data_IF_831093409786
#
_entry.id   IF_831093409786
#
_cell.length_a   1.000
_cell.length_b   1.000
_cell.length_c   1.000
_cell.angle_alpha   90.00
_cell.angle_beta   90.00
_cell.angle_gamma   90.00
#
_symmetry.space_group_name_H-M   'P 1'
#
loop_
_entity.id
_entity.type
_entity.pdbx_description
1 polymer ?
#
# COMPACT_ATOMS: atom_id res chain seq x y z
N UNK A 1 -2.58 -24.72 -15.47
CA UNK A 1 -4.06 -23.40 -15.28
C UNK A 1 -5.38 -23.98 -15.26
N UNK A 2 -5.58 -24.61 -15.84
CA UNK A 2 -7.27 -24.69 -15.81
C UNK A 2 -8.12 -25.67 -14.90
N UNK A 3 -6.95 -26.59 -14.05
CA UNK A 3 -8.04 -27.01 -12.63
C UNK A 3 -7.60 -26.18 -11.48
N UNK A 4 -6.81 -24.52 -11.61
CA UNK A 4 -6.65 -23.44 -10.52
C UNK A 4 -7.64 -22.51 -11.10
N UNK A 5 -8.39 -22.73 -12.04
CA UNK A 5 -10.05 -21.81 -12.21
C UNK A 5 -11.01 -22.15 -11.76
N UNK A 6 -10.81 -23.96 -11.82
CA UNK A 6 -12.34 -24.69 -10.78
C UNK A 6 -12.46 -24.18 -9.36
N UNK A 7 -11.09 -24.31 -8.97
CA UNK A 7 -11.46 -23.91 -7.44
C UNK A 7 -11.95 -22.51 -7.08
N UNK A 8 -12.19 -21.65 -8.65
CA UNK A 8 -12.22 -20.53 -8.05
C UNK A 8 -14.11 -20.03 -8.76
N UNK A 9 -14.78 -20.76 -8.07
CA UNK A 9 -16.37 -21.40 -9.08
C UNK A 9 -17.56 -20.51 -8.17
N UNK A 10 -17.06 -20.00 -6.95
CA UNK A 10 -17.90 -19.34 -5.68
C UNK A 10 -18.12 -17.69 -5.73
N UNK A 11 -19.26 -17.43 -5.33
CA UNK A 11 -19.55 -15.96 -5.22
C UNK A 11 -18.32 -15.43 -4.11
N UNK A 12 -17.91 -16.17 -3.65
CA UNK A 12 -17.15 -15.46 -2.72
C UNK A 12 -15.53 -15.07 -3.19
N UNK A 13 -15.20 -16.24 -4.39
CA UNK A 13 -14.17 -16.02 -5.40
C UNK A 13 -14.32 -14.61 -6.22
N UNK A 14 -15.32 -14.49 -6.85
CA UNK A 14 -15.52 -13.37 -7.76
C UNK A 14 -15.41 -12.10 -7.18
N UNK A 15 -16.16 -12.46 -5.92
CA UNK A 15 -15.90 -11.45 -5.46
C UNK A 15 -14.73 -10.36 -5.00
N UNK A 16 -13.87 -11.37 -4.79
CA UNK A 16 -12.65 -10.80 -4.41
C UNK A 16 -11.77 -10.50 -5.82
N UNK A 17 -11.89 -11.61 -6.61
CA UNK A 17 -11.29 -11.40 -8.24
C UNK A 17 -11.79 -9.52 -8.25
N UNK A 18 -13.03 -8.86 -8.55
CA UNK A 18 -13.16 -7.74 -8.54
C UNK A 18 -12.84 -6.43 -7.69
N UNK A 19 -12.29 -7.21 -6.61
CA UNK A 19 -11.88 -6.08 -5.59
C UNK A 19 -10.24 -5.63 -5.76
N UNK A 20 -9.32 -6.98 -6.07
CA UNK A 20 -8.13 -7.44 -6.57
C UNK A 20 -7.54 -6.72 -7.60
N UNK A 21 -8.98 -6.63 -8.37
CA UNK A 21 -8.86 -6.06 -10.42
C UNK A 21 -9.17 -4.54 -9.52
N UNK A 22 -10.28 -3.79 -8.77
CA UNK A 22 -10.50 -2.66 -8.99
C UNK A 22 -8.70 -1.67 -8.30
N UNK A 23 -8.21 -2.44 -7.43
CA UNK A 23 -6.70 -2.46 -6.97
C UNK A 23 -6.23 -1.94 -7.40
N UNK A 24 -5.93 -3.07 -8.54
CA UNK A 24 -4.40 -3.01 -9.89
C UNK A 24 -4.93 -1.63 -10.54
N UNK A 25 -6.51 -1.62 -11.55
CA UNK A 25 -6.62 -1.13 -12.42
C UNK A 25 -6.54 0.33 -11.75
N UNK A 26 -7.00 0.72 -10.46
CA UNK A 26 -6.55 2.29 -9.84
C UNK A 26 -5.27 2.57 -9.54
N UNK A 27 -4.48 1.56 -9.72
CA UNK A 27 -2.63 2.02 -8.94
C UNK A 27 -2.32 1.90 -10.11
N UNK A 28 -2.15 1.47 -11.42
CA UNK A 28 -2.00 1.76 -12.51
C UNK A 28 -2.16 3.29 -13.01
N UNK A 29 -3.35 3.24 -13.50
CA UNK A 29 -3.61 4.63 -13.49
C UNK A 29 -3.59 5.95 -12.90
N UNK A 30 -3.69 5.62 -11.64
CA UNK A 30 -2.68 6.88 -10.47
C UNK A 30 -1.28 7.04 -11.09
N UNK A 31 -0.60 5.86 -10.88
CA UNK A 31 0.60 6.12 -11.29
C UNK A 31 1.10 6.51 -12.79
N UNK A 32 0.32 6.09 -13.70
CA UNK A 32 0.04 7.11 -14.78
C UNK A 32 0.04 8.79 -14.76
N UNK A 33 -1.36 9.01 -13.78
CA UNK A 33 -1.52 10.59 -13.98
C UNK A 33 -0.50 10.89 -12.66
N UNK A 34 -0.10 10.35 -11.45
CA UNK A 34 1.23 10.81 -11.44
C UNK A 34 2.89 11.18 -12.49
N UNK A 35 2.85 10.35 -12.90
CA UNK A 35 4.37 10.87 -13.89
C UNK A 35 3.88 11.93 -14.73
N UNK A 36 2.54 11.94 -15.28
CA UNK A 36 2.22 12.94 -16.00
C UNK A 36 2.17 14.02 -14.84
N UNK A 37 1.93 14.38 -13.81
CA UNK A 37 1.61 15.60 -13.38
C UNK A 37 3.21 15.61 -13.16
N UNK A 38 4.17 14.64 -12.87
CA UNK A 38 5.55 15.29 -12.20
C UNK A 38 6.49 15.98 -13.72
N UNK A 39 6.33 14.89 -14.61
CA UNK A 39 7.08 15.55 -16.03
C UNK A 39 6.36 17.23 -16.47
N UNK A 40 4.74 17.31 -15.99
CA UNK A 40 4.56 18.54 -16.58
C UNK A 40 4.53 20.16 -15.99
N UNK A 41 4.58 19.81 -14.29
CA UNK A 41 5.02 20.97 -13.27
C UNK A 41 6.38 20.96 -13.02
N UNK A 42 6.40 22.12 -12.47
CA UNK A 42 8.15 22.45 -11.78
C UNK A 42 7.77 21.59 -10.71
N UNK A 43 9.20 20.84 -9.71
CA UNK A 43 9.23 20.25 -9.08
C UNK A 43 8.89 20.86 -7.67
N UNK A 44 8.55 22.64 -7.41
CA UNK A 44 7.51 22.85 -6.37
C UNK A 44 6.62 22.65 -6.36
N UNK A 45 5.98 23.27 -7.28
CA UNK A 45 4.38 23.21 -7.71
C UNK A 45 3.71 21.09 -7.49
N UNK A 46 4.80 20.39 -7.81
CA UNK A 46 4.69 19.03 -8.03
C UNK A 46 4.59 18.44 -6.60
N UNK A 47 6.29 19.51 -5.79
CA UNK A 47 6.08 18.56 -4.46
C UNK A 47 4.99 19.16 -3.44
N UNK A 48 3.95 20.68 -3.94
CA UNK A 48 3.15 21.66 -3.15
C UNK A 48 2.18 20.37 -3.07
N UNK A 49 1.75 19.87 -4.22
CA UNK A 49 0.83 19.18 -4.65
C UNK A 49 0.61 17.47 -3.73
N UNK A 50 2.32 17.20 -4.16
CA UNK A 50 2.18 15.64 -3.03
C UNK A 50 2.13 15.78 -2.01
N UNK A 51 2.77 16.84 -0.97
CA UNK A 51 2.71 17.49 0.22
C UNK A 51 1.18 17.37 1.19
N UNK A 52 -0.01 17.71 0.02
CA UNK A 52 -1.23 18.11 0.28
C UNK A 52 -2.11 17.14 0.11
N UNK A 53 -1.46 15.99 -0.55
CA UNK A 53 -2.05 15.08 -1.01
C UNK A 53 -1.77 13.76 0.31
N UNK A 54 -0.28 13.47 0.61
CA UNK A 54 0.04 12.88 1.53
C UNK A 54 -0.49 12.98 3.19
N UNK A 55 -1.11 14.72 3.30
CA UNK A 55 -1.69 14.99 4.42
C UNK A 55 -2.84 14.64 4.78
N UNK A 56 -3.70 14.70 3.18
CA UNK A 56 -4.85 14.00 2.92
C UNK A 56 -4.71 12.97 3.46
N UNK A 57 -3.84 12.03 2.53
CA UNK A 57 -3.42 10.08 2.42
C UNK A 57 -4.22 10.19 3.83
N UNK A 58 -3.05 10.86 4.73
CA UNK A 58 -2.63 10.12 5.90
C UNK A 58 -3.96 10.17 6.98
N UNK A 59 -4.68 11.69 6.86
CA UNK A 59 -5.55 11.84 7.57
C UNK A 59 -7.20 11.14 7.17
N UNK A 60 -6.83 11.00 5.67
CA UNK A 60 -7.74 9.98 5.26
C UNK A 60 -8.21 8.39 6.11
N UNK A 61 -6.61 7.99 6.19
CA UNK A 61 -6.84 6.76 6.58
C UNK A 61 -7.19 6.34 8.11
N UNK A 62 -7.09 7.39 8.69
CA UNK A 62 -7.60 7.66 10.18
C UNK A 62 -9.18 7.90 10.15
N UNK A 63 -9.89 8.35 9.46
CA UNK A 63 -11.21 8.87 8.95
C UNK A 63 -12.07 7.83 9.00
N UNK A 64 -11.58 6.81 8.67
CA UNK A 64 -12.67 5.51 8.17
C UNK A 64 -12.95 4.85 9.42
N UNK A 65 -12.29 4.85 10.50
CA UNK A 65 -12.08 4.91 11.90
C UNK A 65 -12.10 2.87 11.67
N UNK A 66 -11.59 2.48 10.55
CA UNK A 66 -11.32 0.71 10.87
C UNK A 66 -12.64 0.04 10.69
N UNK A 67 -14.11 0.73 10.87
CA UNK A 67 -15.33 0.38 10.98
C UNK A 67 -15.68 -0.28 9.99
N UNK A 68 -15.32 -0.89 9.01
CA UNK A 68 -15.61 -1.22 8.38
C UNK A 68 -16.28 -2.88 8.76
N UNK A 69 -15.57 -3.62 9.71
CA UNK A 69 -15.19 -5.13 10.13
C UNK A 69 -16.04 -5.20 11.17
N UNK A 70 -16.70 -3.99 11.75
CA UNK A 70 -17.71 -3.74 12.49
C UNK A 70 -18.91 -3.67 12.43
N UNK A 71 -18.58 -3.50 10.58
CA UNK A 71 -20.85 -2.89 10.03
C UNK A 71 -20.93 -4.13 9.41
N UNK A 72 -20.13 -5.00 9.06
CA UNK A 72 -19.89 -6.23 8.53
C UNK A 72 -20.52 -7.52 9.46
N UNK A 73 -20.13 -7.26 10.67
CA UNK A 73 -20.82 -8.10 11.50
C UNK A 73 -22.21 -7.86 12.08
N UNK A 74 -22.26 -6.61 12.01
CA UNK A 74 -23.47 -6.04 12.65
C UNK A 74 -24.62 -6.10 11.56
N UNK A 75 -24.56 -6.14 10.47
CA UNK A 75 -25.32 -6.27 9.61
C UNK A 75 -25.94 -7.83 9.22
N UNK A 76 -25.21 -8.58 9.81
CA UNK A 76 -25.29 -10.22 9.53
C UNK A 76 -25.88 -10.65 10.67
N UNK A 77 -26.07 -10.11 11.85
CA UNK A 77 -26.48 -10.36 13.35
C UNK A 77 -27.90 -10.02 13.50
N UNK A 78 -28.36 -8.57 12.97
CA UNK A 78 -29.52 -7.78 12.92
C UNK A 78 -29.97 -7.85 11.58
N UNK A 79 -31.90 -7.48 12.14
CA UNK A 79 -32.90 -7.98 11.06
C UNK A 79 -33.37 -6.40 10.79
N UNK A 80 -32.83 -5.43 11.16
CA UNK A 80 -33.01 -4.04 10.83
C UNK A 80 -31.56 -3.46 9.74
N UNK A 81 -32.11 -4.10 8.55
CA UNK A 81 -30.28 -3.74 7.59
C UNK A 81 -30.50 -2.42 7.44
N UNK A 82 -31.81 -1.10 7.68
CA UNK A 82 -31.43 0.11 7.15
C UNK A 82 -31.27 0.70 8.28
N UNK A 83 -31.76 0.59 9.43
CA UNK A 83 -30.94 0.84 11.15
C UNK A 83 -29.90 1.11 11.21
N UNK A 84 -28.85 0.20 10.46
CA UNK A 84 -27.36 -0.05 10.70
C UNK A 84 -26.71 0.74 9.86
N UNK A 85 -27.07 0.33 8.54
CA UNK A 85 -26.95 1.37 7.25
C UNK A 85 -26.66 2.68 7.80
N UNK A 86 -27.72 3.61 7.95
CA UNK A 86 -28.46 5.05 8.34
C UNK A 86 -27.35 5.40 9.77
N UNK A 87 -27.08 4.39 10.32
CA UNK A 87 -26.27 4.61 11.79
C UNK A 87 -24.52 4.54 11.25
N UNK A 88 -24.37 3.70 9.99
CA UNK A 88 -22.85 3.97 9.85
C UNK A 88 -22.59 5.28 9.09
N UNK A 89 -23.81 4.92 7.58
CA UNK A 89 -23.45 6.40 7.08
C UNK A 89 -23.50 7.72 8.00
N UNK A 90 -23.83 8.14 8.59
CA UNK A 90 -23.97 8.88 9.54
C UNK A 90 -22.76 9.38 10.62
N UNK A 91 -22.22 7.63 11.06
CA UNK A 91 -20.92 8.09 11.67
C UNK A 91 -19.71 8.31 10.71
N UNK A 92 -19.63 7.58 9.59
CA UNK A 92 -18.59 7.96 8.35
C UNK A 92 -18.99 9.61 8.00
N UNK A 93 -20.35 10.12 7.33
CA UNK A 93 -20.21 11.43 7.61
C UNK A 93 -19.90 12.39 8.67
N UNK A 94 -19.66 12.44 10.28
CA UNK A 94 -19.41 13.24 10.84
C UNK A 94 -17.98 13.06 11.06
N UNK A 95 -17.20 11.90 11.04
CA UNK A 95 -15.74 11.70 11.05
C UNK A 95 -15.33 11.88 10.03
N UNK A 96 -15.60 11.50 8.73
CA UNK A 96 -15.37 12.84 7.79
C UNK A 96 -15.19 14.20 7.42
N UNK A 97 -16.11 14.49 8.35
CA UNK A 97 -16.29 16.23 8.39
C UNK A 97 -15.30 16.35 9.56
N UNK A 98 -15.38 15.43 10.85
CA UNK A 98 -14.15 16.27 11.69
C UNK A 98 -12.35 15.89 11.16
N UNK A 99 -12.25 15.06 10.80
CA UNK A 99 -10.97 15.12 9.95
C UNK A 99 -10.62 15.65 8.48
N UNK A 100 -11.80 16.39 7.89
CA UNK A 100 -11.52 17.23 7.33
C UNK A 100 -11.26 18.31 7.88
N UNK A 101 -11.60 19.15 9.03
CA UNK A 101 -11.25 20.10 9.84
C UNK A 101 -9.86 20.17 10.30
N UNK A 102 -9.98 18.72 10.75
CA UNK A 102 -8.43 18.41 11.42
C UNK A 102 -7.18 18.68 10.18
N UNK A 103 -7.68 17.74 9.02
CA UNK A 103 -7.00 18.66 7.53
C UNK A 103 -6.29 19.80 7.39
N UNK A 104 -7.14 20.92 7.53
CA UNK A 104 -7.33 22.30 7.18
C UNK A 104 -6.46 22.42 8.55
N UNK A 105 -6.89 22.51 9.78
CA UNK A 105 -6.17 23.14 10.88
C UNK A 105 -4.45 22.63 10.89
N UNK A 106 -4.16 21.06 10.04
CA UNK A 106 -2.82 20.63 10.29
C UNK A 106 -1.89 21.15 9.19
N UNK A 107 -2.71 21.93 8.05
CA UNK A 107 -2.46 22.47 6.61
C UNK A 107 -1.41 23.51 6.99
N UNK A 108 -2.59 24.86 8.26
CA UNK A 108 -2.41 26.08 8.14
C UNK A 108 -1.32 26.06 9.43
N UNK A 109 -0.97 25.38 9.98
CA UNK A 109 -0.11 24.81 11.10
C UNK A 109 0.91 24.45 10.90
N UNK A 110 0.92 24.00 9.91
CA UNK A 110 2.76 23.31 9.81
C UNK A 110 2.83 23.61 8.37
N UNK A 111 2.52 24.61 7.37
CA UNK A 111 2.72 25.04 6.53
C UNK A 111 2.34 26.65 6.37
N UNK A 112 3.12 27.21 5.53
CA UNK A 112 3.09 28.90 5.76
C UNK A 112 2.74 29.20 4.13
N UNK A 113 3.65 28.24 3.11
CA UNK A 113 2.72 28.14 1.79
C UNK A 113 1.64 28.12 1.15
N UNK A 114 0.93 29.25 0.62
CA UNK A 114 -0.31 29.54 0.58
C UNK A 114 -0.96 28.16 -0.89
N UNK A 115 0.13 27.84 -1.60
CA UNK A 115 -0.25 26.97 -2.78
C UNK A 115 -0.33 25.84 -1.64
N UNK A 116 0.47 25.21 -1.07
CA UNK A 116 -0.15 24.21 -0.20
C UNK A 116 -1.32 24.09 0.86
N UNK A 117 -1.35 25.22 1.33
CA UNK A 117 -2.32 25.23 2.24
C UNK A 117 -4.24 25.42 1.65
N UNK A 118 -3.96 26.20 0.62
CA UNK A 118 -5.32 25.94 -0.80
C UNK A 118 -5.47 24.71 -1.01
N UNK A 119 -4.66 24.23 -1.70
CA UNK A 119 -4.11 22.44 -2.16
C UNK A 119 -5.29 21.54 -1.16
N UNK A 120 -4.52 21.53 0.08
CA UNK A 120 -4.76 21.13 1.10
C UNK A 120 -6.34 20.97 1.73
N UNK A 121 -6.46 22.43 1.19
CA UNK A 121 -8.26 23.18 1.82
C UNK A 121 -9.34 22.01 0.51
N UNK A 122 -8.85 22.17 -0.49
CA UNK A 122 -9.99 21.65 -1.67
C UNK A 122 -9.79 19.98 -1.89
N UNK A 123 -7.85 19.54 -1.85
CA UNK A 123 -8.48 17.86 -1.23
C UNK A 123 -8.69 17.42 -0.39
N UNK A 124 -8.71 17.91 0.84
CA UNK A 124 -9.47 17.65 1.96
C UNK A 124 -11.02 17.31 1.73
N UNK A 125 -11.51 18.69 0.95
CA UNK A 125 -12.98 18.06 1.27
C UNK A 125 -12.99 16.45 0.92
N UNK A 126 -12.41 15.95 -0.28
CA UNK A 126 -12.44 14.43 -0.16
C UNK A 126 -12.13 13.72 0.45
N UNK A 127 -12.10 14.00 1.65
CA UNK A 127 -12.57 13.19 3.10
C UNK A 127 -13.68 12.93 3.61
N UNK A 128 -14.57 13.97 3.00
CA UNK A 128 -16.15 13.43 3.77
C UNK A 128 -16.44 12.98 2.41
N UNK A 129 -16.21 13.04 0.94
CA UNK A 129 -16.48 12.09 0.14
C UNK A 129 -16.27 10.85 -0.15
N UNK A 130 -14.46 10.49 0.26
CA UNK A 130 -14.14 9.47 0.35
C UNK A 130 -15.11 8.46 1.56
N UNK A 131 -14.91 8.78 2.56
CA UNK A 131 -16.46 8.21 3.79
C UNK A 131 -17.38 8.07 3.64
N UNK A 132 -18.13 8.58 2.99
CA UNK A 132 -19.26 8.14 2.06
C UNK A 132 -19.46 7.20 1.17
N UNK A 133 -18.53 7.41 0.62
CA UNK A 133 -17.93 6.01 -0.89
C UNK A 133 -17.53 4.83 -0.10
N UNK A 134 -17.05 5.32 1.18
CA UNK A 134 -16.44 3.83 2.25
C UNK A 134 -17.65 3.03 2.50
N UNK A 135 -18.82 3.73 2.99
CA UNK A 135 -20.06 3.24 3.35
C UNK A 135 -20.35 2.30 2.33
N UNK A 136 -20.73 3.03 1.13
CA UNK A 136 -21.34 2.12 -0.27
C UNK A 136 -20.40 1.20 -0.66
N UNK A 137 -19.13 1.04 -0.53
CA UNK A 137 -17.90 -0.08 -0.71
C UNK A 137 -18.28 -0.72 0.40
N UNK A 138 -18.03 -0.36 1.60
CA UNK A 138 -18.65 -1.98 3.23
C UNK A 138 -19.84 -2.18 2.71
N UNK A 139 -20.50 -1.81 2.25
CA UNK A 139 -22.40 -2.53 1.97
C UNK A 139 -22.29 -3.63 0.91
N UNK A 140 -21.33 -2.49 -0.19
CA UNK A 140 -21.35 -3.94 -1.45
C UNK A 140 -20.17 -5.00 -0.90
N UNK A 141 -19.44 -5.02 0.02
CA UNK A 141 -18.45 -6.11 0.37
C UNK A 141 -19.57 -6.87 1.23
N UNK A 142 -20.75 -6.04 2.36
CA UNK A 142 -21.40 -7.60 3.14
C UNK A 142 -22.67 -8.43 2.51
N UNK A 143 -22.84 -7.34 0.92
CA UNK A 143 -23.97 -7.65 0.58
C UNK A 143 -22.90 -8.96 -0.94
N UNK A 144 -21.86 -8.64 -1.13
CA UNK A 144 -20.67 -9.59 -1.79
C UNK A 144 -21.02 -8.93 -3.65
N UNK A 145 -21.20 -7.64 -3.86
CA UNK A 145 -21.63 -6.87 -4.74
C UNK A 145 -20.37 -6.14 -5.35
N UNK A 146 -19.51 -6.33 -4.74
CA UNK A 146 -18.14 -5.70 -5.31
C UNK A 146 -18.18 -5.23 -6.93
N UNK A 147 -18.10 -6.13 -7.54
CA UNK A 147 -17.91 -5.80 -8.73
C UNK A 147 -18.88 -4.06 -9.41
N UNK A 148 -19.92 -3.74 -8.46
CA UNK A 148 -20.83 -1.94 -9.01
C UNK A 148 -19.47 -0.96 -7.99
N UNK A 149 -18.71 -1.48 -7.35
CA UNK A 149 -17.91 -0.64 -6.59
C UNK A 149 -16.69 -0.87 -8.15
N UNK A 150 -15.98 -2.03 -7.73
CA UNK A 150 -15.30 -1.93 -9.18
C UNK A 150 -15.47 -0.76 -10.69
N UNK A 151 -16.70 -0.95 -11.13
CA UNK A 151 -17.16 -0.12 -12.31
C UNK A 151 -17.04 1.52 -11.76
N UNK A 152 -18.10 1.69 -11.09
CA UNK A 152 -17.61 3.43 -10.39
C UNK A 152 -16.70 3.77 -9.89
N UNK A 153 -15.76 2.67 -9.65
CA UNK A 153 -13.94 3.10 -9.28
C UNK A 153 -12.99 3.09 -10.67
N UNK A 154 -13.07 2.52 -11.30
CA UNK A 154 -12.79 2.39 -12.92
C UNK A 154 -13.32 3.52 -13.79
N UNK A 155 -14.34 4.18 -13.53
CA UNK A 155 -15.12 5.16 -14.34
C UNK A 155 -14.46 6.24 -13.91
N UNK A 156 -13.72 6.74 -12.67
CA UNK A 156 -13.37 7.78 -12.01
C UNK A 156 -12.17 7.60 -12.35
N UNK A 157 -11.00 6.13 -12.33
CA UNK A 157 -9.99 6.00 -12.48
C UNK A 157 -9.70 6.28 -14.43
N UNK A 158 -10.63 6.32 -15.31
CA UNK A 158 -10.70 6.63 -16.63
C UNK A 158 -10.68 8.24 -16.73
N UNK A 159 -11.90 8.65 -16.21
CA UNK A 159 -12.07 10.06 -15.93
C UNK A 159 -10.74 11.23 -15.40
N UNK A 160 -9.28 10.42 -14.58
CA UNK A 160 -8.38 11.20 -14.43
C UNK A 160 -7.38 10.80 -15.39
N UNK A 161 -7.25 9.55 -16.02
CA UNK A 161 -6.90 9.27 -17.15
C UNK A 161 -6.80 10.48 -18.04
N UNK A 162 -8.16 10.68 -18.34
CA UNK A 162 -8.58 11.36 -19.57
C UNK A 162 -8.16 13.26 -19.40
N UNK A 163 -8.35 13.48 -17.81
CA UNK A 163 -7.49 14.33 -16.96
C UNK A 163 -5.81 14.84 -17.41
N UNK A 164 -5.48 14.01 -17.34
CA UNK A 164 -3.76 13.17 -17.54
C UNK A 164 -3.65 13.79 -18.58
N UNK A 165 -4.10 13.24 -20.10
CA UNK A 165 -3.92 13.64 -21.64
C UNK A 165 -4.42 14.74 -21.56
N UNK A 166 -5.40 15.45 -20.85
CA UNK A 166 -6.21 17.02 -21.41
C UNK A 166 -4.68 17.45 -20.62
N UNK A 167 -4.12 17.45 -19.37
CA UNK A 167 -2.99 18.34 -18.64
C UNK A 167 -1.50 17.92 -19.95
N UNK A 168 -1.33 17.14 -20.64
CA UNK A 168 -0.27 17.54 -21.69
C UNK A 168 -0.60 18.23 -22.75
N UNK A 169 -1.69 18.20 -22.66
CA UNK A 169 -2.06 19.08 -24.53
C UNK A 169 -2.13 20.67 -23.60
N UNK A 170 -2.95 20.94 -22.84
CA UNK A 170 -3.48 21.96 -22.43
C UNK A 170 -2.71 22.67 -21.44
N UNK A 171 -2.34 23.61 -21.18
CA UNK A 171 -1.23 25.00 -19.89
C UNK A 171 -2.37 25.38 -19.20
N UNK A 172 -2.43 23.97 -18.08
CA UNK A 172 -3.46 24.75 -16.86
C UNK A 172 -2.65 24.97 -15.63
N UNK A 173 -3.02 25.68 -14.84
CA UNK A 173 -2.12 25.52 -13.72
C UNK A 173 -2.47 24.56 -12.64
N UNK A 174 -1.59 24.07 -11.82
CA UNK A 174 -1.58 23.10 -10.94
C UNK A 174 -3.13 22.79 -10.12
N UNK A 175 -3.60 24.17 -9.26
CA UNK A 175 -4.24 24.30 -9.19
C UNK A 175 -5.68 24.23 -9.46
N UNK A 176 -5.97 24.28 -10.76
CA UNK A 176 -7.11 23.66 -11.82
C UNK A 176 -7.04 22.40 -11.82
N UNK A 177 -5.44 22.01 -11.82
CA UNK A 177 -5.81 19.88 -11.96
C UNK A 177 -6.51 19.70 -10.47
N UNK A 178 -6.31 20.30 -9.46
CA UNK A 178 -6.72 19.85 -8.51
C UNK A 178 -8.22 20.07 -8.02
N UNK A 179 -8.92 21.58 -8.55
CA UNK A 179 -10.11 21.76 -8.17
C UNK A 179 -10.75 20.08 -9.55
N UNK A 180 -10.64 20.39 -10.29
CA UNK A 180 -11.04 19.21 -11.62
C UNK A 180 -11.09 17.82 -10.71
N UNK A 181 -9.95 17.43 -9.81
CA UNK A 181 -10.03 16.01 -9.12
C UNK A 181 -10.92 15.74 -8.33
N UNK A 182 -11.46 17.26 -7.58
CA UNK A 182 -12.45 17.53 -6.44
C UNK A 182 -13.78 17.26 -7.11
N UNK A 183 -13.84 18.32 -7.73
CA UNK A 183 -15.13 17.61 -8.78
C UNK A 183 -15.83 16.17 -9.33
N UNK A 184 -14.87 15.56 -9.71
CA UNK A 184 -14.88 14.62 -10.34
C UNK A 184 -14.72 13.02 -9.07
N UNK A 185 -13.88 14.14 -7.94
CA UNK A 185 -14.51 12.80 -7.22
C UNK A 185 -16.18 13.08 -6.24
N UNK A 186 -16.26 14.54 -6.21
CA UNK A 186 -18.18 14.85 -6.29
C UNK A 186 -18.85 14.17 -7.35
N UNK A 187 -18.35 14.27 -8.32
CA UNK A 187 -19.35 13.23 -9.27
C UNK A 187 -19.12 11.68 -9.21
N UNK A 188 -18.06 10.84 -8.63
CA UNK A 188 -17.84 9.68 -8.07
C UNK A 188 -19.29 9.49 -7.25
N UNK A 189 -18.74 10.72 -6.38
CA UNK A 189 -19.76 10.22 -5.31
C UNK A 189 -21.08 10.64 -5.29
N UNK A 190 -21.87 10.90 -6.53
CA UNK A 190 -23.24 11.42 -7.04
C UNK A 190 -23.46 10.30 -7.57
N UNK A 191 -22.55 9.15 -8.43
CA UNK A 191 -22.32 8.18 -9.41
C UNK A 191 -22.59 7.00 -7.93
N UNK A 192 -22.38 7.17 -6.93
CA UNK A 192 -22.50 6.26 -5.97
C UNK A 192 -23.72 6.36 -5.18
N UNK A 193 -24.64 7.33 -4.98
CA UNK A 193 -25.51 7.43 -4.70
C UNK A 193 -26.36 6.95 -5.66
N UNK A 194 -26.38 7.07 -7.17
CA UNK A 194 -27.09 6.86 -7.68
C UNK A 194 -27.44 5.32 -8.41
N UNK A 195 -26.12 4.51 -8.26
CA UNK A 195 -25.84 3.16 -8.97
C UNK A 195 -25.25 2.71 -7.58
N UNK A 196 -24.76 2.76 -6.60
CA UNK A 196 -23.73 2.36 -5.61
C UNK A 196 -24.28 0.96 -5.37
N UNK A 197 -25.11 0.83 -4.87
CA UNK A 197 -26.15 -0.21 -4.32
C UNK A 197 -27.36 -1.02 -5.36
N UNK A 198 -27.70 -2.14 -5.04
CA UNK A 198 -28.88 -2.77 -5.64
C UNK A 198 -30.22 -2.24 -4.74
N UNK A 199 -31.12 -2.15 -5.44
CA UNK A 199 -32.23 -1.29 -4.55
C UNK A 199 -32.30 0.07 -5.00
N UNK A 200 -33.26 0.56 -5.12
CA UNK A 200 -33.64 2.31 -5.35
C UNK A 200 -33.86 2.67 -3.70
N UNK A 201 -32.56 2.85 -2.66
CA UNK A 201 -32.31 3.27 -1.77
C UNK A 201 -32.63 4.75 -1.89
N UNK A 202 -33.78 5.10 -1.23
CA UNK A 202 -33.93 6.92 -0.96
C UNK A 202 -33.01 8.25 -0.39
N UNK A 203 -32.62 9.18 -0.69
CA UNK A 203 -31.40 9.65 0.16
C UNK A 203 -31.94 9.83 1.48
N UNK A 204 -33.30 9.98 1.73
CA UNK A 204 -34.17 10.06 2.87
C UNK A 204 -34.00 8.49 3.84
N UNK A 205 -33.28 7.48 3.44
CA UNK A 205 -32.87 6.13 4.35
C UNK A 205 -32.05 6.39 4.72
N UNK A 206 -30.90 7.29 4.45
CA UNK A 206 -29.61 7.14 4.91
C UNK A 206 -29.70 8.07 6.35
N UNK A 207 -30.80 9.15 6.63
CA UNK A 207 -31.22 10.07 7.90
C UNK A 207 -32.02 9.29 8.78
N UNK A 208 -32.45 7.91 8.42
CA UNK A 208 -33.30 7.37 9.54
C UNK A 208 -32.81 6.93 10.96
N UNK A 209 -33.77 6.99 12.25
CA UNK A 209 -32.89 6.80 13.24
C UNK A 209 -32.38 8.10 14.09
N UNK A 210 -32.03 7.92 15.19
CA UNK A 210 -31.20 9.03 15.94
C UNK A 210 -29.95 8.61 15.74
N UNK A 211 -28.96 9.56 16.34
CA UNK A 211 -27.31 8.99 16.24
C UNK A 211 -27.40 9.68 18.00
N UNK A 212 -26.75 8.64 18.77
CA UNK A 212 -26.50 8.86 19.73
C UNK A 212 -24.68 8.73 19.90
N UNK A 213 -24.01 9.80 20.50
CA UNK A 213 -23.13 9.92 20.67
C UNK A 213 -21.91 8.80 21.43
N UNK A 214 -22.89 8.09 22.98
CA UNK A 214 -22.27 7.73 23.80
C UNK A 214 -22.18 6.13 23.28
N UNK A 215 -23.24 5.43 22.21
CA UNK A 215 -23.00 4.58 21.07
C UNK A 215 -21.57 4.95 20.38
N UNK A 216 -21.36 5.86 19.69
CA UNK A 216 -20.42 6.17 18.78
C UNK A 216 -18.64 6.05 19.56
N UNK A 217 -19.16 6.59 20.79
CA UNK A 217 -17.84 6.13 21.74
C UNK A 217 -17.48 4.74 21.78
N UNK A 218 -18.75 4.19 22.54
CA UNK A 218 -18.66 2.69 22.55
C UNK A 218 -17.97 2.19 21.49
N UNK A 219 -18.47 1.96 20.07
CA UNK A 219 -18.26 1.29 19.04
C UNK A 219 -16.67 1.90 18.62
N UNK A 220 -16.43 3.05 19.10
CA UNK A 220 -14.66 3.88 19.02
C UNK A 220 -13.92 2.66 19.56
N UNK A 221 -14.53 2.73 21.24
CA UNK A 221 -13.51 2.24 21.95
C UNK A 221 -13.56 0.72 22.16
N UNK A 222 -14.67 -0.17 21.03
CA UNK A 222 -14.46 -1.59 20.90
C UNK A 222 -13.68 -1.87 19.57
N UNK A 223 -13.35 -1.16 18.63
CA UNK A 223 -12.99 -0.95 17.43
C UNK A 223 -11.17 -0.53 17.68
N UNK A 224 -11.01 -0.21 18.43
CA UNK A 224 -9.66 1.07 18.63
C UNK A 224 -8.15 0.21 18.13
N UNK A 225 -8.71 -1.19 18.06
CA UNK A 225 -7.13 -1.80 17.58
C UNK A 225 -7.23 -2.01 15.86
N UNK A 226 -8.75 -2.17 15.60
CA UNK A 226 -8.67 -1.83 13.87
C UNK A 226 -8.57 -0.98 13.26
N UNK A 227 -8.68 0.47 14.00
CA UNK A 227 -8.51 1.68 13.78
C UNK A 227 -6.76 1.67 13.49
N UNK A 228 -5.80 1.17 14.33
CA UNK A 228 -4.76 1.49 14.78
C UNK A 228 -3.93 0.58 13.29
N UNK A 229 -4.36 -0.44 13.65
CA UNK A 229 -4.07 -1.61 12.20
C UNK A 229 -4.13 -1.32 11.01
N UNK A 230 -5.27 -0.68 10.67
CA UNK A 230 -5.85 -0.18 9.33
C UNK A 230 -4.49 1.07 8.77
N UNK A 231 -4.63 1.85 9.65
CA UNK A 231 -3.59 3.51 9.84
C UNK A 231 -2.31 3.31 9.79
N UNK A 232 -1.52 2.29 10.58
CA UNK A 232 -0.05 2.02 11.19
C UNK A 232 0.68 2.07 9.21
N UNK A 233 0.15 1.30 8.49
CA UNK A 233 0.83 1.38 6.83
C UNK A 233 0.84 2.48 6.83
N UNK A 234 -0.23 3.36 6.39
CA UNK A 234 -0.56 4.49 5.68
C UNK A 234 0.47 5.52 6.84
N UNK A 235 0.60 5.55 7.26
CA UNK A 235 1.24 6.58 8.76
C UNK A 235 2.89 5.67 8.18
N UNK A 236 2.87 4.62 8.12
CA UNK A 236 4.81 4.22 7.60
C UNK A 236 5.15 5.21 6.54
N UNK A 237 4.37 4.40 5.72
CA UNK A 237 4.93 5.38 4.37
C UNK A 237 4.86 6.68 4.38
N UNK A 238 3.71 7.56 4.73
CA UNK A 238 4.06 9.38 4.93
C UNK A 238 4.38 9.76 5.72
N UNK A 239 5.36 9.18 6.69
CA UNK A 239 6.28 9.88 7.80
C UNK A 239 7.70 10.50 6.87
N UNK A 240 8.24 9.83 5.75
CA UNK A 240 9.06 9.85 4.74
C UNK A 240 8.88 11.08 4.24
N UNK A 241 7.77 11.46 3.47
CA UNK A 241 7.23 12.94 2.94
C UNK A 241 7.10 13.50 3.92
N UNK A 242 6.29 13.57 4.85
CA UNK A 242 6.44 14.77 5.87
C UNK A 242 7.78 15.28 6.28
N UNK A 243 8.36 14.36 7.04
CA UNK A 243 9.67 15.00 7.26
C UNK A 243 10.37 15.38 6.53
N UNK A 244 10.83 14.87 5.28
CA UNK A 244 11.52 15.60 4.26
C UNK A 244 10.48 17.33 4.23
N UNK A 245 9.63 17.19 3.94
CA UNK A 245 8.57 18.62 3.58
C UNK A 245 8.93 19.21 4.49
N UNK A 246 9.35 19.01 6.07
CA UNK A 246 9.67 19.91 6.80
C UNK A 246 10.64 20.54 7.45
N UNK A 247 11.87 19.35 7.32
CA UNK A 247 13.18 19.19 7.76
C UNK A 247 14.24 19.81 6.83
N UNK A 248 13.52 19.46 5.34
CA UNK A 248 14.44 19.55 4.07
C UNK A 248 13.68 20.89 3.16
N UNK A 249 14.55 21.08 1.70
CA UNK A 249 14.16 22.04 0.90
C UNK A 249 12.80 21.74 0.09
N UNK A 250 11.81 22.01 -0.23
CA UNK A 250 10.56 21.74 -0.64
C UNK A 250 10.66 20.22 -1.91
N UNK A 251 11.85 21.19 -2.89
CA UNK A 251 12.00 20.61 -4.04
C UNK A 251 12.33 18.77 -4.35
N UNK A 252 13.03 18.87 -2.97
CA UNK A 252 13.56 17.30 -2.51
C UNK A 252 11.75 16.11 -1.60
N UNK A 253 11.12 16.67 -1.73
CA UNK A 253 9.99 15.93 -1.34
C UNK A 253 9.55 15.27 -3.10
N UNK A 254 9.55 16.15 -3.78
CA UNK A 254 9.45 15.43 -5.31
C UNK A 254 10.62 14.47 -5.57
N UNK A 255 11.85 14.43 -5.40
CA UNK A 255 12.55 13.65 -5.16
C UNK A 255 12.43 12.09 -5.03
N UNK A 256 12.34 12.24 -3.23
CA UNK A 256 11.53 11.48 -2.38
C UNK A 256 10.25 10.53 -3.18
N UNK A 257 9.02 11.26 -3.37
CA UNK A 257 8.21 10.72 -4.08
C UNK A 257 8.13 10.47 -5.09
N UNK A 258 8.99 10.23 -6.14
CA UNK A 258 9.46 9.61 -7.35
C UNK A 258 10.02 8.45 -6.86
N UNK A 259 11.08 8.52 -5.98
CA UNK A 259 11.91 7.30 -5.12
C UNK A 259 10.90 6.41 -4.92
N UNK A 260 10.09 6.29 -4.16
CA UNK A 260 8.88 6.69 -3.82
C UNK A 260 7.97 5.24 -4.72
N UNK A 261 7.33 6.21 -5.74
CA UNK A 261 6.52 5.88 -6.51
C UNK A 261 7.09 4.85 -7.62
N UNK A 262 7.82 4.43 -7.92
CA UNK A 262 8.98 3.36 -8.25
C UNK A 262 8.77 2.09 -7.24
N UNK A 263 9.11 2.82 -6.55
CA UNK A 263 8.90 1.22 -5.34
C UNK A 263 7.77 0.63 -4.84
N UNK A 264 6.77 2.10 -5.05
CA UNK A 264 5.43 1.39 -4.42
C UNK A 264 4.54 0.96 -5.51
N UNK A 265 5.04 0.99 -6.88
CA UNK A 265 4.69 -0.25 -8.58
C UNK A 265 5.51 -1.51 -8.15
N UNK A 266 6.47 -1.81 -7.49
CA UNK A 266 6.97 -2.72 -7.29
C UNK A 266 6.24 -3.80 -6.11
N UNK A 267 5.99 -2.73 -5.41
CA UNK A 267 5.47 -3.47 -4.14
C UNK A 267 4.01 -3.93 -4.35
N UNK A 268 3.38 -3.70 -5.39
CA UNK A 268 2.23 -4.17 -5.90
C UNK A 268 1.92 -5.42 -6.10
N UNK A 269 3.57 -5.99 -7.01
CA UNK A 269 3.32 -7.29 -7.30
C UNK A 269 3.38 -8.63 -6.14
N UNK A 270 3.84 -7.85 -4.85
CA UNK A 270 4.15 -9.60 -4.09
C UNK A 270 2.97 -8.71 -2.58
N UNK A 271 2.12 -7.88 -2.83
CA UNK A 271 0.76 -7.63 -2.31
C UNK A 271 -0.02 -8.53 -2.77
N UNK A 272 -0.35 -7.91 -4.61
CA UNK A 272 -1.13 -8.80 -5.14
C UNK A 272 -1.14 -10.46 -5.16
N UNK A 273 -0.04 -11.00 -4.80
CA UNK A 273 -0.05 -12.47 -4.14
C UNK A 273 -0.40 -12.42 -3.43
N UNK A 274 0.52 -11.82 -2.35
CA UNK A 274 -0.21 -12.07 -0.74
C UNK A 274 -1.96 -11.89 0.01
N UNK A 275 -2.57 -11.62 -1.62
CA UNK A 275 -4.25 -11.53 -1.28
C UNK A 275 -4.86 -12.96 -1.59
N UNK A 276 -3.78 -13.85 -2.54
CA UNK A 276 -4.10 -15.31 -2.82
C UNK A 276 -3.50 -16.36 -2.07
N UNK A 277 -2.13 -16.06 -1.17
CA UNK A 277 -1.50 -16.38 -0.59
C UNK A 277 -2.13 -16.79 0.91
N UNK A 278 -2.90 -15.37 1.98
CA UNK A 278 -3.05 -15.62 3.05
C UNK A 278 -4.45 -16.51 3.11
N UNK A 279 -5.74 -16.72 2.08
CA UNK A 279 -6.36 -17.81 2.46
C UNK A 279 -5.93 -19.27 2.49
N UNK A 280 -4.75 -19.42 1.71
CA UNK A 280 -4.19 -20.85 1.56
C UNK A 280 -3.14 -21.24 3.23
N UNK A 281 -2.86 -19.91 3.68
CA UNK A 281 -2.04 -20.08 4.77
C UNK A 281 -3.03 -20.59 6.16
N UNK A 282 -4.25 -19.96 5.95
CA UNK A 282 -5.02 -20.22 7.28
C UNK A 282 -5.97 -21.41 6.61
N UNK A 283 -6.44 -21.94 5.30
CA UNK A 283 -6.61 -23.29 5.23
C UNK A 283 -5.81 -24.55 5.44
N UNK A 284 -4.63 -24.42 5.01
CA UNK A 284 -3.97 -25.46 5.45
C UNK A 284 -3.23 -25.31 6.89
N UNK A 285 -3.14 -24.42 7.44
CA UNK A 285 -2.92 -24.27 8.91
C UNK A 285 -4.10 -24.98 10.07
N UNK A 286 -5.17 -25.30 9.09
CA UNK A 286 -6.44 -26.18 9.95
C UNK A 286 -6.25 -27.58 9.56
N UNK A 287 -5.59 -28.03 8.58
CA UNK A 287 -5.55 -29.55 8.12
C UNK A 287 -4.11 -29.74 8.47
N UNK A 288 -2.82 -28.90 8.37
CA UNK A 288 -2.12 -29.60 8.59
C UNK A 288 -0.41 -28.58 8.61
N UNK A 289 -0.26 -28.65 9.75
CA UNK A 289 0.95 -27.58 10.37
C UNK A 289 2.43 -27.87 9.09
N UNK A 290 2.32 -29.53 9.28
CA UNK A 290 3.88 -29.36 7.99
C UNK A 290 3.58 -28.94 6.81
N UNK A 291 2.48 -29.03 6.24
CA UNK A 291 1.80 -28.97 4.91
C UNK A 291 2.13 -27.41 4.73
N UNK A 292 1.19 -26.22 5.73
CA UNK A 292 1.14 -25.01 5.98
C UNK A 292 2.36 -24.68 5.92
N UNK A 293 4.17 -25.03 6.60
CA UNK A 293 4.90 -24.80 6.97
C UNK A 293 5.90 -25.32 5.62
N UNK A 294 5.94 -25.97 4.62
CA UNK A 294 6.48 -26.05 3.69
C UNK A 294 5.75 -25.42 2.38
N UNK A 295 4.52 -25.01 2.63
CA UNK A 295 4.05 -24.23 1.40
C UNK A 295 4.34 -22.78 1.96
N UNK A 296 4.64 -22.11 2.83
CA UNK A 296 5.36 -20.92 3.62
C UNK A 296 6.66 -20.92 2.82
N UNK A 297 7.48 -22.24 2.93
CA UNK A 297 8.84 -21.61 2.55
C UNK A 297 8.89 -21.86 1.32
N UNK A 298 7.84 -22.30 0.36
CA UNK A 298 8.10 -22.14 -0.72
C UNK A 298 7.92 -20.84 -1.71
N UNK A 299 6.66 -20.02 -0.69
CA UNK A 299 6.31 -18.74 -1.27
C UNK A 299 7.23 -17.73 -0.65
N UNK A 300 7.90 -17.76 0.56
CA UNK A 300 9.45 -17.24 0.98
C UNK A 300 10.24 -16.92 -0.06
N UNK A 301 10.55 -18.46 -1.02
CA UNK A 301 12.18 -18.26 -1.67
C UNK A 301 11.43 -17.27 -2.69
N UNK A 302 10.12 -17.54 -3.29
CA UNK A 302 9.73 -17.14 -4.31
C UNK A 302 9.86 -15.62 -4.08
N UNK A 303 9.32 -15.15 -3.09
CA UNK A 303 9.11 -13.70 -2.31
C UNK A 303 10.48 -13.22 -2.44
N UNK A 304 11.60 -14.07 -1.70
CA UNK A 304 12.76 -13.42 -1.72
C UNK A 304 13.80 -13.68 -3.42
N UNK A 305 13.46 -13.99 -3.85
CA UNK A 305 13.76 -14.02 -5.36
C UNK A 305 13.15 -13.09 -5.95
N UNK A 306 12.09 -12.51 -5.63
CA UNK A 306 10.96 -11.38 -6.05
C UNK A 306 11.87 -9.94 -5.88
N UNK A 307 12.32 -9.64 -4.43
CA UNK A 307 12.69 -8.97 -3.79
C UNK A 307 14.34 -8.74 -4.27
N UNK A 308 14.84 -9.65 -4.49
CA UNK A 308 16.56 -9.52 -5.40
C UNK A 308 16.61 -9.07 -6.18
N UNK A 309 15.70 -9.50 -7.39
CA UNK A 309 15.31 -9.20 -8.53
C UNK A 309 14.77 -7.77 -9.11
N UNK A 310 14.04 -7.60 -7.87
CA UNK A 310 13.60 -6.11 -8.36
C UNK A 310 14.69 -5.10 -7.99
N UNK A 311 15.23 -4.86 -7.07
CA UNK A 311 16.19 -4.62 -6.10
C UNK A 311 17.30 -4.29 -7.79
N UNK A 312 17.83 -5.65 -7.96
CA UNK A 312 19.39 -5.81 -8.92
C UNK A 312 18.70 -5.03 -10.46
N UNK A 313 17.11 -5.03 -10.77
CA UNK A 313 16.54 -4.31 -11.92
C UNK A 313 16.91 -2.87 -11.73
N UNK A 314 16.45 -2.21 -10.73
CA UNK A 314 16.30 -1.14 -10.39
C UNK A 314 17.58 -0.04 -10.26
N UNK A 315 18.82 -1.00 -9.64
CA UNK A 315 19.86 -1.14 -9.71
C UNK A 315 20.84 -0.89 -11.01
N UNK A 316 20.47 -1.20 -11.81
CA UNK A 316 20.93 -1.46 -13.25
C UNK A 316 20.30 -0.34 -13.98
N UNK A 317 19.10 -0.03 -13.96
CA UNK A 317 18.00 0.91 -14.63
C UNK A 317 17.27 1.64 -14.40
N UNK A 318 18.11 2.29 -13.13
CA UNK A 318 16.97 3.67 -12.28
C UNK A 318 17.12 4.75 -13.48
N UNK A 319 19.13 4.78 -14.09
CA UNK A 319 19.54 5.71 -14.46
C UNK A 319 18.74 5.76 -16.34
N UNK A 320 17.88 4.98 -16.60
CA UNK A 320 17.27 4.63 -17.88
C UNK A 320 15.86 5.07 -17.17
N UNK A 321 14.90 4.50 -16.00
CA UNK A 321 13.72 4.34 -16.04
C UNK A 321 13.08 5.50 -15.49
N UNK A 322 14.16 6.31 -14.68
CA UNK A 322 13.72 7.70 -14.45
C UNK A 322 13.28 8.66 -15.22
N UNK A 323 14.39 9.03 -16.35
CA UNK A 323 14.26 10.50 -17.02
C UNK A 323 13.40 9.50 -18.25
N UNK A 324 12.98 8.57 -18.35
CA UNK A 324 12.21 8.08 -19.37
C UNK A 324 10.59 8.06 -18.19
N UNK A 325 10.39 8.11 -17.59
CA UNK A 325 9.30 7.68 -16.75
C UNK A 325 8.78 9.43 -16.65
N UNK A 326 10.07 10.44 -15.75
CA UNK A 326 9.87 11.42 -15.09
C UNK A 326 10.06 12.29 -15.69
N UNK A 327 10.92 12.29 -16.52
CA UNK A 327 11.67 13.55 -17.59
C UNK A 327 13.26 13.74 -16.78
N UNK A 328 13.95 14.15 -17.77
CA UNK A 328 15.27 14.34 -17.37
C UNK A 328 15.75 15.01 -16.46
N UNK A 329 14.96 15.88 -15.99
CA UNK A 329 15.21 17.11 -14.84
C UNK A 329 14.90 16.14 -13.33
N UNK A 330 14.88 15.06 -13.44
CA UNK A 330 14.61 14.17 -11.99
C UNK A 330 16.18 13.48 -11.92
N UNK A 331 16.80 13.19 -13.11
CA UNK A 331 17.88 12.09 -12.90
C UNK A 331 18.80 12.14 -12.17
N UNK A 332 19.33 13.48 -10.77
CA UNK A 332 19.55 12.96 -10.04
C UNK A 332 19.11 12.49 -8.44
N UNK A 333 17.43 12.03 -9.06
CA UNK A 333 16.98 11.36 -7.50
C UNK A 333 17.29 9.69 -8.31
N UNK A 334 18.39 9.05 -9.16
CA UNK A 334 18.39 8.22 -9.13
C UNK A 334 19.57 7.33 -7.95
N UNK A 335 20.38 8.01 -7.39
CA UNK A 335 20.54 7.51 -6.39
C UNK A 335 19.73 7.42 -5.18
N UNK A 336 18.67 8.08 -4.89
CA UNK A 336 18.22 8.22 -4.13
C UNK A 336 16.87 6.67 -4.32
N UNK A 337 16.64 6.78 -5.54
CA UNK A 337 15.95 5.78 -5.77
C UNK A 337 16.26 4.36 -5.37
N UNK A 338 17.31 4.49 -6.10
CA UNK A 338 18.26 2.88 -5.41
C UNK A 338 18.66 2.24 -3.80
N UNK A 339 18.22 3.98 -3.35
CA UNK A 339 18.33 3.86 -1.47
C UNK A 339 17.36 3.14 -1.20
N UNK A 340 15.83 3.98 -1.69
CA UNK A 340 14.60 3.34 -1.41
C UNK A 340 14.28 1.87 -1.60
N UNK A 341 15.06 1.56 -2.54
CA UNK A 341 15.25 -0.02 -2.99
C UNK A 341 15.31 -1.05 -1.87
N UNK A 342 16.66 -0.42 -1.48
CA UNK A 342 17.05 -1.26 -0.43
C UNK A 342 15.87 -2.24 0.68
N UNK A 343 14.57 -1.49 0.69
CA UNK A 343 14.14 -2.07 1.24
C UNK A 343 12.60 -3.25 0.69
N UNK A 344 12.78 -2.79 -0.65
CA UNK A 344 12.52 -4.29 -1.72
C UNK A 344 12.62 -5.70 -1.38
N UNK A 345 14.30 -5.71 -0.74
CA UNK A 345 14.86 -6.93 -0.93
C UNK A 345 14.14 -7.86 0.18
N UNK A 346 13.68 -6.96 1.87
CA UNK A 346 12.71 -7.76 3.12
C UNK A 346 11.48 -7.31 2.79
N UNK A 347 11.06 -6.67 2.13
CA UNK A 347 9.58 -6.38 2.27
C UNK A 347 8.65 -7.51 1.84
N UNK A 348 8.76 -7.84 0.70
CA UNK A 348 8.09 -8.79 0.21
C UNK A 348 8.17 -10.16 1.39
N UNK A 349 8.65 -10.68 1.90
CA UNK A 349 9.17 -11.95 2.48
C UNK A 349 8.46 -11.72 3.96
N UNK A 350 9.08 -9.92 4.66
CA UNK A 350 8.06 -9.64 5.63
C UNK A 350 6.28 -9.57 5.73
N UNK A 351 6.32 -8.96 4.76
CA UNK A 351 4.21 -9.26 4.33
C UNK A 351 3.97 -10.50 4.26
N UNK A 352 4.94 -11.85 4.10
CA UNK A 352 5.00 -13.16 3.64
C UNK A 352 4.60 -13.37 5.57
N UNK A 353 5.50 -13.06 6.29
CA UNK A 353 5.34 -13.60 7.66
C UNK A 353 4.83 -12.44 8.16
N UNK A 354 4.08 -11.86 7.97
CA UNK A 354 2.70 -10.54 9.11
C UNK A 354 1.55 -11.58 8.61
N UNK A 355 1.40 -11.83 7.27
CA UNK A 355 0.20 -12.84 6.48
C UNK A 355 0.38 -14.24 8.02
N UNK A 356 1.38 -15.03 8.01
CA UNK A 356 1.32 -16.42 8.51
C UNK A 356 1.20 -15.52 10.18
N UNK A 357 2.04 -14.75 10.26
CA UNK A 357 1.24 -14.53 12.17
C UNK A 357 -0.39 -14.18 12.37
N UNK A 358 -0.60 -13.51 11.41
CA UNK A 358 -1.99 -13.56 11.38
C UNK A 358 -2.77 -14.84 11.06
N UNK A 359 -2.57 -15.46 10.42
CA UNK A 359 -3.01 -16.68 10.13
C UNK A 359 -3.05 -17.71 11.27
N UNK A 360 -2.06 -17.45 12.30
CA UNK A 360 -1.83 -18.51 13.22
C UNK A 360 -2.36 -17.51 14.38
N UNK A 361 -3.29 -16.59 14.10
CA UNK A 361 -3.71 -15.91 15.73
C UNK A 361 -3.00 -15.06 15.98
N UNK A 362 -2.05 -15.02 15.93
CA UNK A 362 -0.61 -13.53 16.58
C UNK A 362 -1.02 -12.73 15.85
N UNK A 363 -1.88 -11.50 15.86
CA UNK A 363 -2.52 -10.67 15.12
C UNK A 363 -1.77 -9.55 16.06
N UNK A 364 -1.84 -9.46 17.43
CA UNK A 364 -1.50 -8.48 18.48
C UNK A 364 0.10 -8.72 18.65
N UNK A 365 0.61 -9.60 18.10
CA UNK A 365 2.40 -9.61 18.30
C UNK A 365 2.65 -8.76 16.95
N UNK A 366 2.03 -9.13 15.50
CA UNK A 366 2.14 -8.24 13.73
C UNK A 366 1.80 -6.95 14.77
N UNK A 367 0.69 -6.57 15.18
CA UNK A 367 0.66 -5.14 15.63
C UNK A 367 1.88 -4.42 16.13
N UNK A 368 1.76 -4.58 17.21
CA UNK A 368 2.92 -4.26 18.22
C UNK A 368 4.53 -4.32 17.55
N UNK A 369 4.69 -4.92 16.82
CA UNK A 369 6.07 -5.58 16.28
C UNK A 369 5.88 -4.09 14.66
N UNK A 370 5.12 -3.97 13.94
CA UNK A 370 4.46 -2.54 13.10
C UNK A 370 4.24 -1.31 13.85
N UNK A 371 4.33 -1.35 15.12
CA UNK A 371 3.88 -0.05 15.87
C UNK A 371 5.56 0.25 16.33
N UNK A 372 6.34 -0.90 16.40
CA UNK A 372 7.73 -0.58 17.00
C UNK A 372 8.79 -0.12 15.95
N UNK A 373 8.45 -0.90 14.72
CA UNK A 373 8.95 -0.60 13.32
C UNK A 373 8.92 0.96 12.87
N UNK A 374 7.39 1.61 13.08
CA UNK A 374 7.23 2.62 12.77
C UNK A 374 7.57 3.60 13.67
N UNK A 375 8.12 3.60 15.04
CA UNK A 375 8.21 4.26 15.85
C UNK A 375 10.26 4.21 15.66
N UNK A 376 10.54 3.17 15.19
CA UNK A 376 12.50 2.94 14.71
C UNK A 376 12.01 4.02 13.79
N UNK A 377 11.63 3.81 12.72
CA UNK A 377 11.51 4.56 11.34
C UNK A 377 11.65 6.32 11.77
N UNK A 378 10.82 6.23 12.13
CA UNK A 378 10.41 7.70 12.68
C UNK A 378 11.44 8.49 13.41
N UNK A 379 12.13 7.53 14.53
CA UNK A 379 13.01 8.47 15.28
C UNK A 379 14.60 8.30 14.50
N UNK A 380 14.60 7.35 13.49
CA UNK A 380 15.74 7.28 12.54
C UNK A 380 16.07 9.14 11.92
N UNK A 381 14.78 8.72 11.19
CA UNK A 381 14.37 9.78 10.12
C UNK A 381 14.45 11.12 10.69
N UNK A 382 13.64 10.90 11.76
CA UNK A 382 13.75 12.63 12.28
C UNK A 382 14.95 12.79 13.07
N UNK A 383 15.74 12.14 13.92
CA UNK A 383 17.35 12.51 14.19
C UNK A 383 18.34 12.64 13.50
N UNK A 384 18.28 11.98 11.95
CA UNK A 384 19.20 11.83 11.16
C UNK A 384 18.97 12.75 9.81
N UNK A 385 17.42 13.52 9.51
CA UNK A 385 17.37 14.68 9.19
C UNK A 385 17.89 15.55 9.61
N UNK A 386 17.78 15.87 10.91
CA UNK A 386 17.92 17.01 11.80
C UNK A 386 19.72 17.49 11.60
N UNK A 387 20.23 15.92 11.62
CA UNK A 387 21.88 15.90 11.82
C UNK A 387 22.59 16.05 10.39
N UNK A 388 22.12 14.93 8.92
CA UNK A 388 22.61 14.84 7.71
C UNK A 388 21.86 15.75 6.89
N UNK A 389 20.74 16.10 7.17
CA UNK A 389 19.77 16.78 5.73
C UNK A 389 19.87 16.66 4.25
N UNK A 390 19.91 15.09 4.62
CA UNK A 390 20.08 14.73 3.33
C UNK A 390 18.61 13.49 2.90
N UNK A 391 18.04 13.29 1.97
CA UNK A 391 17.29 12.53 1.80
C UNK A 391 17.36 10.71 1.72
N UNK A 392 18.52 10.06 1.73
CA UNK A 392 19.70 9.41 1.77
C UNK A 392 18.99 8.87 3.26
N UNK A 393 18.71 9.24 4.53
CA UNK A 393 18.74 9.09 5.55
C UNK A 393 17.17 8.46 5.64
N UNK A 394 16.04 8.81 5.43
CA UNK A 394 14.56 8.47 5.27
C UNK A 394 14.75 7.58 4.60
N UNK A 395 15.19 7.16 3.61
CA UNK A 395 15.50 5.28 2.73
C UNK A 395 16.12 4.38 4.01
N UNK A 396 16.98 5.33 4.20
CA UNK A 396 17.96 3.77 5.21
C UNK A 396 17.18 4.00 6.52
N UNK A 397 16.32 4.61 6.64
CA UNK A 397 15.44 4.77 8.19
C UNK A 397 14.19 3.75 8.23
N UNK A 398 13.44 3.84 6.17
CA UNK A 398 12.98 2.85 5.96
C UNK A 398 13.33 1.55 6.26
N UNK A 399 14.69 1.03 5.39
CA UNK A 399 15.29 0.21 5.68
C UNK A 399 15.68 -0.67 6.85
N UNK A 400 15.79 -0.10 7.23
CA UNK A 400 16.93 -0.26 8.82
C UNK A 400 15.23 -0.94 9.43
N UNK A 401 14.29 0.27 9.48
CA UNK A 401 12.91 -0.40 10.20
C UNK A 401 12.07 -1.79 10.04
N UNK A 402 11.86 -2.22 8.51
CA UNK A 402 11.79 -2.67 7.70
C UNK A 402 12.94 -4.35 8.16
N UNK A 403 14.02 -3.93 7.92
CA UNK A 403 15.11 -5.26 7.99
C UNK A 403 14.62 -5.27 9.76
N UNK A 404 14.51 -4.57 10.69
CA UNK A 404 14.35 -5.16 12.06
C UNK A 404 13.06 -5.90 12.32
N UNK A 405 12.08 -5.17 11.42
CA UNK A 405 10.31 -5.93 11.51
C UNK A 405 10.64 -7.27 11.02
N UNK A 406 11.18 -7.59 10.00
CA UNK A 406 11.56 -8.55 9.37
C UNK A 406 12.42 -9.70 10.39
N UNK A 407 13.67 -9.55 10.79
CA UNK A 407 14.55 -9.92 11.68
C UNK A 407 13.22 -10.16 13.21
N UNK A 408 12.77 -9.20 13.56
CA UNK A 408 11.92 -9.90 15.09
C UNK A 408 11.06 -10.84 14.33
N UNK A 409 9.94 -10.82 13.02
CA UNK A 409 9.12 -11.77 12.74
C UNK A 409 9.88 -12.94 12.64
N UNK A 410 11.48 -13.17 12.22
CA UNK A 410 11.72 -14.46 12.12
C UNK A 410 12.27 -15.22 13.33
N UNK A 411 12.21 -14.19 14.42
CA UNK A 411 12.82 -14.79 16.09
C UNK A 411 11.45 -15.60 16.30
N UNK A 412 10.99 -14.52 16.18
CA UNK A 412 9.60 -15.31 16.78
C UNK A 412 9.04 -16.43 15.67
N UNK A 413 8.81 -16.47 14.66
CA UNK A 413 8.79 -17.79 13.94
C UNK A 413 9.52 -19.12 14.00
N UNK A 414 10.75 -18.27 14.71
CA UNK A 414 11.46 -19.66 14.58
C UNK A 414 11.53 -20.55 16.02
N UNK A 415 11.13 -19.39 17.30
CA UNK A 415 10.98 -19.99 18.61
C UNK A 415 8.88 -21.14 18.19
N UNK A 416 8.49 -20.60 17.32
CA UNK A 416 7.09 -21.29 17.15
C UNK A 416 7.26 -22.81 16.53
N UNK A 417 8.47 -22.68 16.17
CA UNK A 417 9.13 -23.93 14.90
C UNK A 417 8.58 -23.98 13.74
N UNK A 418 8.23 -23.11 13.73
CA UNK A 418 7.66 -22.64 12.03
C UNK A 418 8.62 -22.04 11.19
N UNK A 419 9.74 -21.07 10.96
CA UNK A 419 11.06 -20.89 10.59
C UNK A 419 12.00 -21.73 11.10
N UNK A 420 13.20 -22.36 10.40
CA UNK A 420 14.28 -22.79 10.81
C UNK A 420 15.45 -21.72 10.76
N UNK A 421 16.22 -21.77 12.06
CA UNK A 421 17.48 -20.56 11.96
C UNK A 421 17.97 -20.90 10.75
N UNK A 422 18.58 -22.00 10.57
CA UNK A 422 19.44 -22.01 9.16
C UNK A 422 18.60 -21.38 7.83
N UNK A 423 17.33 -21.33 7.89
CA UNK A 423 16.92 -21.24 6.52
C UNK A 423 17.12 -19.15 6.67
N UNK A 424 16.72 -18.83 7.68
CA UNK A 424 16.52 -17.47 7.82
C UNK A 424 18.33 -17.07 7.69
N UNK A 425 19.16 -17.50 8.54
CA UNK A 425 20.64 -17.21 7.91
C UNK A 425 21.21 -17.14 6.99
N UNK A 426 20.19 -18.61 6.04
CA UNK A 426 20.65 -18.86 4.27
C UNK A 426 20.13 -17.18 3.64
N UNK A 427 18.82 -17.34 4.08
CA UNK A 427 18.16 -15.65 3.54
C UNK A 427 19.58 -14.91 3.72
N UNK A 428 19.68 -14.27 4.61
CA UNK A 428 20.40 -12.94 4.74
C UNK A 428 21.70 -13.26 4.22
N UNK A 429 22.40 -14.16 4.29
CA UNK A 429 23.87 -14.38 3.94
C UNK A 429 23.75 -14.28 2.33
N UNK A 430 22.88 -15.32 1.46
CA UNK A 430 22.11 -15.90 0.03
C UNK A 430 22.22 -14.39 -0.39
N UNK A 431 21.64 -13.65 0.36
CA UNK A 431 21.11 -12.32 -0.39
C UNK A 431 22.35 -11.48 -0.71
N UNK A 432 23.04 -10.93 0.47
CA UNK A 432 24.25 -10.50 0.77
C UNK A 432 25.39 -11.00 0.03
N UNK A 433 25.89 -11.78 -0.48
CA UNK A 433 26.40 -12.31 -1.20
C UNK A 433 26.15 -12.43 -2.77
N UNK A 434 24.29 -12.49 -3.40
CA UNK A 434 24.48 -12.08 -4.75
C UNK A 434 24.40 -11.11 -4.86
N UNK A 435 24.01 -9.87 -3.84
CA UNK A 435 23.73 -8.49 -3.98
C UNK A 435 25.45 -8.23 -4.17
N UNK A 436 26.67 -8.62 -3.62
CA UNK A 436 28.02 -8.26 -3.95
C UNK A 436 28.26 -9.03 -5.35
N UNK A 437 28.06 -10.13 -5.39
CA UNK A 437 28.43 -10.79 -7.07
C UNK A 437 27.58 -9.90 -8.23
N UNK A 438 26.43 -9.62 -7.56
CA UNK A 438 26.04 -8.64 -8.95
C UNK A 438 26.44 -7.35 -8.97
N UNK A 439 26.97 -6.74 -8.03
CA UNK A 439 27.54 -5.40 -8.05
C UNK A 439 28.66 -5.00 -8.47
N UNK A 440 29.75 -6.51 -8.08
CA UNK A 440 30.67 -6.71 -8.80
C UNK A 440 31.05 -6.95 -10.42
N UNK A 441 29.64 -7.98 -10.73
CA UNK A 441 30.14 -8.39 -12.19
C UNK A 441 28.91 -7.04 -12.57
N UNK A 442 28.56 -6.25 -12.25
CA UNK A 442 28.13 -5.59 -13.33
C UNK A 442 28.93 -4.15 -13.46
N UNK A 443 29.90 -3.85 -12.86
CA UNK A 443 31.09 -3.42 -13.32
C UNK A 443 32.00 -3.58 -14.36
N UNK A 444 31.63 -4.57 -14.62
CA UNK A 444 32.41 -5.52 -16.04
C UNK A 444 31.32 -5.65 -17.06
N UNK A 445 29.84 -5.57 -16.65
CA UNK A 445 28.97 -5.66 -17.82
C UNK A 445 27.36 -5.00 -17.48
N UNK A 446 27.51 -3.98 -18.79
CA UNK A 446 26.06 -3.34 -18.02
C UNK A 446 24.79 -3.42 -19.00
N UNK A 447 25.03 -4.30 -19.70
CA UNK A 447 23.79 -4.70 -20.47
C UNK A 447 23.01 -5.10 -20.17
N UNK A 448 21.85 -5.09 -20.66
CA UNK A 448 20.37 -5.99 -20.29
C UNK A 448 20.29 -7.40 -20.86
N UNK A 449 21.31 -8.33 -21.57
CA UNK A 449 22.08 -9.36 -21.83
C UNK A 449 21.96 -10.14 -20.60
N UNK A 450 23.26 -9.59 -19.91
CA UNK A 450 24.11 -9.26 -18.70
C UNK A 450 22.78 -9.98 -17.38
N UNK A 451 21.75 -8.43 -17.46
CA UNK A 451 21.04 -9.08 -16.39
C UNK A 451 20.30 -10.09 -16.63
N UNK A 452 19.40 -10.53 -17.82
CA UNK A 452 18.71 -11.57 -18.20
C UNK A 452 19.32 -13.06 -17.87
N UNK A 453 20.84 -12.80 -17.98
CA UNK A 453 21.72 -14.12 -18.44
C UNK A 453 22.24 -14.79 -16.68
N UNK A 454 22.11 -13.30 -15.69
CA UNK A 454 22.71 -13.58 -14.07
C UNK A 454 21.49 -14.11 -13.78
N UNK A 455 20.40 -13.76 -14.26
CA UNK A 455 19.01 -14.24 -13.12
C UNK A 455 18.86 -15.43 -13.83
N UNK A 456 18.98 -15.90 -15.40
CA UNK A 456 18.74 -16.87 -15.56
C UNK A 456 19.53 -18.42 -15.08
N UNK A 457 20.54 -17.84 -15.40
CA UNK A 457 21.89 -18.66 -14.28
C UNK A 457 21.41 -19.16 -12.96
N UNK A 458 21.07 -17.44 -11.98
CA UNK A 458 20.53 -17.80 -10.71
C UNK A 458 19.08 -18.93 -10.49
N UNK A 459 18.16 -18.76 -11.52
CA UNK A 459 17.26 -19.29 -11.33
C UNK A 459 17.25 -20.76 -11.96
N UNK A 460 18.01 -21.02 -12.15
CA UNK A 460 18.80 -22.61 -12.78
C UNK A 460 19.43 -23.05 -11.82
N UNK A 461 20.72 -22.51 -10.99
CA UNK A 461 21.14 -23.24 -10.11
C UNK A 461 19.75 -23.40 -8.55
N UNK A 462 19.59 -22.14 -8.39
CA UNK A 462 18.23 -22.51 -7.53
C UNK A 462 17.46 -23.72 -7.62
N UNK A 463 16.75 -23.59 -9.21
CA UNK A 463 15.47 -25.17 -9.37
C UNK A 463 16.90 -26.05 -9.18
N UNK A 464 18.15 -26.28 -9.46
CA UNK A 464 18.92 -27.82 -9.27
C UNK A 464 18.85 -28.07 -8.44
N UNK A 465 19.21 -26.61 -7.20
CA UNK A 465 19.55 -27.16 -5.52
C UNK A 465 17.71 -27.60 -5.20
N UNK A 466 16.81 -27.11 -5.50
CA UNK A 466 15.79 -27.24 -4.74
C UNK A 466 15.24 -28.98 -5.59
N UNK A 467 15.35 -29.08 -6.64
CA UNK A 467 15.28 -30.67 -7.09
C UNK A 467 16.00 -31.80 -5.88
N UNK A 468 17.10 -31.12 -5.92
CA UNK A 468 18.20 -32.51 -5.48
C UNK A 468 17.78 -32.33 -3.73
N UNK A 469 17.30 -31.41 -3.69
CA UNK A 469 16.65 -31.48 -1.87
C UNK A 469 15.12 -32.27 -1.76
N UNK A 470 14.33 -32.00 -3.04
CA UNK A 470 13.21 -33.10 -2.49
C UNK A 470 13.41 -34.23 -3.24
N UNK A 471 14.65 -34.63 -4.09
CA UNK A 471 14.82 -35.79 -4.05
C UNK A 471 15.37 -36.42 -3.17
N UNK A 472 16.16 -36.45 -1.93
CA UNK A 472 16.71 -36.60 -0.95
C UNK A 472 15.92 -37.21 -0.47
N UNK A 473 14.62 -36.12 0.23
CA UNK A 473 13.98 -36.59 1.01
C UNK A 473 12.84 -37.60 0.77
N UNK A 474 12.59 -37.60 -1.07
CA UNK A 474 11.88 -38.88 -1.03
C UNK A 474 12.50 -40.58 -1.27
N UNK A 475 13.91 -40.22 -0.89
CA UNK A 475 14.70 -41.33 -1.00
C UNK A 475 14.66 -41.48 0.75
N UNK A 476 14.47 -40.88 1.48
CA UNK A 476 15.07 -41.17 3.03
C UNK A 476 13.51 -41.71 3.85
N UNK A 477 12.18 -41.41 2.95
CA UNK A 477 11.22 -41.89 3.65
C UNK A 477 10.68 -43.25 2.70
#
# INVERSE_FOLDING_TARGET
>A
MFKFFKLFSGRLVGNSFWAILSSVFQSIIFSLFFIVIARRYSSSDFSSYIIANTLYGMILSFSSLGLSQWFIREIQHHNFEGEIISRFFKIQLLAGTVFYLINVLLSFTLYSSDLIRNISLLLGINIIFDNIIYVFKTINISRYEQKRSFVLTSLEALIKLVLAAFVVYVDINIFSVIVMLVVFRGFTLYLFFRFGLSGNMDIAYYWKGSLDLREIGLVLKKNIYFIVIGSVSVVYWSTGSLLVSKLLQLDMVADYEISFKLFSMAEIIPVMVSASVFPILVEKGKADIEERNHFFRKVFLAYAMYGLLAFTFVYSYAPLLIPFLFGAKYIHTVPNCIQMFWTIIVFPTALLQANLLVAIHMEKTDMWLNLLSLALNFIIAFFGLTIFQDIAVVNYAIFISFLFFHISQDIILIQYGIHKQSDALWFYTSSALLLLGYHFLSLFFSSIYFFFLFWMIFALISFVYTKSFLREKATAA
#
